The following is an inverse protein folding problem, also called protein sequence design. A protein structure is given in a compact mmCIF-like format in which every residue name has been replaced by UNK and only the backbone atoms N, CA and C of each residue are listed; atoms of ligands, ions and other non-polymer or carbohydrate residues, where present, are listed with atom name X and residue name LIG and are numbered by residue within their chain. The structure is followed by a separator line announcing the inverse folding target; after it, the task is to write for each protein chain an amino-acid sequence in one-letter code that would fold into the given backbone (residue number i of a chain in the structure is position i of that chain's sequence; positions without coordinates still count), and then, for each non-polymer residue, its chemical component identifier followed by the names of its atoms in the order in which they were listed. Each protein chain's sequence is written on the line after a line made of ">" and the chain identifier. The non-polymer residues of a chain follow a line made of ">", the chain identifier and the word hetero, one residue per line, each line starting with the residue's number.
data_IF_670811961183
#
_entry.id   IF_670811961183
#
_cell.length_a   1.000
_cell.length_b   1.000
_cell.length_c   1.000
_cell.angle_alpha   90.00
_cell.angle_beta   90.00
_cell.angle_gamma   90.00
#
_symmetry.space_group_name_H-M   'P 1'
#
loop_
_entity.id
_entity.type
_entity.pdbx_description
1 polymer ?
#
# COMPACT_ATOMS: atom_id res chain seq x y z
N UNK A 1 -45.88 -0.12 -40.66
CA UNK A 1 -44.86 0.79 -39.81
C UNK A 1 -44.90 -0.47 -38.54
N UNK A 2 -43.81 -0.99 -38.08
CA UNK A 2 -44.10 -2.48 -37.06
C UNK A 2 -43.19 -1.71 -36.14
N UNK A 3 -43.59 -1.13 -34.70
CA UNK A 3 -42.77 -0.42 -33.55
C UNK A 3 -42.10 -2.14 -32.73
N UNK A 4 -40.90 -1.94 -32.77
CA UNK A 4 -39.89 -2.58 -32.40
C UNK A 4 -39.50 -2.49 -30.89
N UNK A 5 -39.76 -3.23 -30.28
CA UNK A 5 -40.40 -3.12 -28.52
C UNK A 5 -39.04 -3.45 -28.20
N UNK A 6 -38.02 -2.52 -27.27
CA UNK A 6 -36.89 -2.62 -26.32
C UNK A 6 -36.47 -4.21 -25.84
N UNK A 7 -35.40 -4.49 -25.88
CA UNK A 7 -35.33 -5.52 -24.30
C UNK A 7 -34.69 -5.22 -23.10
N UNK A 8 -35.21 -5.86 -22.30
CA UNK A 8 -35.13 -5.45 -20.83
C UNK A 8 -33.69 -5.70 -20.58
N UNK A 9 -33.37 -4.39 -19.72
CA UNK A 9 -32.12 -4.48 -19.19
C UNK A 9 -32.08 -5.40 -18.25
N UNK A 10 -31.53 -6.29 -17.97
CA UNK A 10 -30.72 -7.25 -16.84
C UNK A 10 -29.90 -6.32 -15.64
N UNK A 11 -29.70 -6.28 -14.90
CA UNK A 11 -29.51 -5.73 -13.79
C UNK A 11 -28.38 -6.75 -13.10
N UNK A 12 -27.06 -6.70 -13.56
CA UNK A 12 -26.32 -7.74 -13.28
C UNK A 12 -26.09 -6.59 -11.47
N UNK A 13 -26.88 -7.50 -10.25
CA UNK A 13 -26.44 -7.75 -9.38
C UNK A 13 -24.91 -7.91 -8.63
N UNK A 14 -23.67 -7.16 -8.08
CA UNK A 14 -23.31 -7.31 -7.76
C UNK A 14 -22.59 -8.11 -6.98
N UNK A 15 -22.75 -9.17 -6.75
CA UNK A 15 -22.45 -10.41 -5.53
C UNK A 15 -21.27 -9.58 -4.36
N UNK A 16 -21.98 -8.85 -3.18
CA UNK A 16 -20.71 -8.28 -2.59
C UNK A 16 -19.99 -10.02 -1.79
N UNK A 17 -18.92 -10.23 -1.88
CA UNK A 17 -18.01 -11.51 -0.84
C UNK A 17 -18.48 -11.30 0.14
N UNK A 18 -18.76 -12.51 0.47
CA UNK A 18 -19.53 -12.66 2.12
C UNK A 18 -17.91 -12.60 3.13
N UNK A 19 -18.06 -11.64 3.46
CA UNK A 19 -17.20 -11.69 5.02
C UNK A 19 -17.22 -12.71 5.81
N UNK A 20 -16.05 -13.45 6.27
CA UNK A 20 -16.06 -14.68 6.92
C UNK A 20 -14.73 -15.56 5.99
N UNK A 21 -14.12 -14.98 5.18
CA UNK A 21 -12.62 -16.14 4.56
C UNK A 21 -11.41 -15.05 5.22
N UNK A 22 -10.07 -15.21 5.94
CA UNK A 22 -9.25 -15.07 6.56
C UNK A 22 -8.54 -14.11 5.23
N UNK A 23 -8.33 -12.76 5.36
CA UNK A 23 -8.38 -12.34 4.27
C UNK A 23 -7.38 -13.09 3.44
N UNK A 24 -7.99 -12.76 1.83
CA UNK A 24 -7.10 -14.37 1.04
C UNK A 24 -5.95 -13.10 0.53
N UNK A 25 -6.16 -12.20 0.69
CA UNK A 25 -5.01 -11.30 0.28
C UNK A 25 -4.79 -9.75 1.35
N UNK A 26 -3.08 -9.28 1.41
CA UNK A 26 -2.86 -8.33 2.11
C UNK A 26 -2.70 -6.93 0.95
N UNK A 27 -3.10 -5.37 1.63
CA UNK A 27 -2.75 -4.50 0.99
C UNK A 27 -2.02 -3.70 1.66
N UNK A 28 -0.07 -3.65 0.81
CA UNK A 28 0.51 -2.48 1.58
C UNK A 28 0.86 -1.89 0.81
N UNK A 29 1.02 -0.45 0.95
CA UNK A 29 1.60 1.03 0.51
C UNK A 29 3.24 1.04 1.16
N UNK A 30 4.07 1.36 1.01
CA UNK A 30 5.64 1.81 1.02
C UNK A 30 5.62 3.38 0.00
N UNK A 31 5.68 4.76 0.83
CA UNK A 31 5.62 5.16 0.52
C UNK A 31 7.38 6.03 1.48
N UNK A 32 7.19 6.91 0.47
CA UNK A 32 8.70 8.19 0.70
C UNK A 32 8.86 8.91 -0.30
N UNK A 33 10.01 10.03 -0.18
CA UNK A 33 10.99 10.74 -1.19
C UNK A 33 11.35 9.55 -2.42
N UNK A 34 11.65 10.71 -3.16
CA UNK A 34 12.50 9.78 -4.18
C UNK A 34 14.16 9.74 -3.97
N UNK A 35 14.55 7.96 -4.46
CA UNK A 35 15.32 7.51 -3.47
C UNK A 35 15.66 6.93 -2.22
N UNK A 36 14.27 7.10 -1.70
CA UNK A 36 13.97 6.76 -0.10
C UNK A 36 14.10 5.43 -0.59
N UNK A 37 14.22 4.13 -1.63
CA UNK A 37 14.27 2.88 -2.19
C UNK A 37 12.59 2.32 -1.54
N UNK A 38 11.92 2.86 -1.72
CA UNK A 38 10.40 2.35 -1.50
C UNK A 38 10.00 1.07 -2.82
N UNK A 39 10.35 1.65 -3.74
CA UNK A 39 10.25 0.59 -4.94
C UNK A 39 11.12 -0.68 -5.28
N UNK A 40 12.40 -0.09 -4.36
CA UNK A 40 13.31 -0.95 -3.82
C UNK A 40 12.38 -2.51 -3.02
N UNK A 41 12.21 -1.83 -2.26
CA UNK A 41 11.49 -2.44 -1.19
C UNK A 41 10.44 -3.48 -1.36
N UNK A 42 9.97 -2.54 -1.96
CA UNK A 42 8.18 -3.45 -2.78
C UNK A 42 8.66 -4.68 -3.60
N UNK A 43 9.71 -4.14 -5.06
CA UNK A 43 9.94 -5.59 -5.73
C UNK A 43 10.34 -6.32 -4.75
N UNK A 44 11.62 -6.57 -3.76
CA UNK A 44 11.80 -7.54 -2.63
C UNK A 44 11.28 -7.89 -1.44
N UNK A 45 9.68 -7.15 -1.69
CA UNK A 45 8.26 -7.64 -1.08
C UNK A 45 7.67 -8.83 -1.86
N UNK A 46 7.60 -8.39 -3.28
CA UNK A 46 6.98 -9.23 -4.51
C UNK A 46 7.62 -10.33 -4.48
N UNK A 47 9.15 -10.58 -4.61
CA UNK A 47 10.35 -11.74 -4.53
C UNK A 47 10.03 -12.45 -3.35
N UNK A 48 10.05 -11.96 -2.32
CA UNK A 48 9.58 -12.55 -1.19
C UNK A 48 8.42 -13.94 -0.85
N UNK A 49 7.44 -12.90 -1.40
CA UNK A 49 5.66 -13.57 -1.56
C UNK A 49 6.14 -14.66 -2.26
N UNK A 50 6.32 -14.48 -3.93
CA UNK A 50 6.58 -15.64 -5.08
C UNK A 50 7.60 -16.53 -4.05
N UNK A 51 8.26 -16.50 -3.21
CA UNK A 51 9.36 -17.73 -3.00
C UNK A 51 8.44 -18.02 -1.59
N UNK A 52 7.42 -17.76 -0.69
CA UNK A 52 6.25 -18.27 -0.05
C UNK A 52 4.94 -18.99 -0.89
N UNK A 53 5.04 -18.60 -2.31
CA UNK A 53 4.02 -19.44 -2.96
C UNK A 53 3.04 -18.67 -3.17
N UNK A 54 3.31 -17.22 -2.61
CA UNK A 54 1.90 -16.37 -2.94
C UNK A 54 1.77 -15.47 -4.67
N UNK A 55 1.05 -14.96 -5.11
CA UNK A 55 0.85 -14.31 -5.32
C UNK A 55 0.82 -12.65 -5.49
N UNK A 56 1.57 -11.78 -5.76
CA UNK A 56 2.09 -10.61 -5.78
C UNK A 56 1.79 -9.65 -6.93
N UNK A 57 1.05 -8.27 -6.46
CA UNK A 57 0.52 -7.57 -7.88
C UNK A 57 1.11 -6.24 -7.08
N UNK A 58 2.50 -5.49 -8.19
CA UNK A 58 2.50 -3.99 -7.57
C UNK A 58 2.14 -3.10 -8.83
N UNK A 59 1.58 -1.98 -8.35
CA UNK A 59 1.95 -0.63 -8.95
C UNK A 59 2.43 0.54 -7.95
N UNK A 60 3.21 1.22 -9.23
CA UNK A 60 4.22 2.40 -8.81
C UNK A 60 3.78 3.30 -9.30
N UNK A 61 3.47 4.28 -7.82
CA UNK A 61 3.10 5.75 -8.37
C UNK A 61 4.31 6.52 -7.69
N UNK A 62 4.28 7.88 -8.79
CA UNK A 62 5.35 9.07 -8.57
C UNK A 62 5.11 10.19 -8.38
N UNK A 63 5.27 11.09 -8.05
CA UNK A 63 5.04 12.65 -8.75
C UNK A 63 4.94 12.69 -9.81
N UNK A 64 4.89 14.42 -10.66
CA UNK A 64 5.36 14.34 -12.11
C UNK A 64 7.01 14.55 -11.50
N UNK A 65 8.24 14.61 -10.89
CA UNK A 65 8.97 15.17 -11.40
C UNK A 65 10.06 13.51 -11.75
N UNK A 66 10.93 14.25 -12.37
CA UNK A 66 12.38 13.08 -12.31
C UNK A 66 13.49 13.26 -11.77
N UNK A 67 13.16 13.67 -10.91
CA UNK A 67 14.53 13.87 -9.64
C UNK A 67 13.64 14.16 -8.49
N UNK A 68 13.95 13.42 -7.77
CA UNK A 68 13.58 13.54 -5.98
C UNK A 68 11.55 13.72 -6.19
N UNK A 69 10.95 14.11 -5.18
CA UNK A 69 9.58 13.77 -5.16
C UNK A 69 8.73 12.69 -4.36
N UNK A 70 7.93 12.54 -4.22
CA UNK A 70 6.38 11.44 -3.65
C UNK A 70 7.03 10.45 -4.57
N UNK A 71 7.23 9.40 -4.26
CA UNK A 71 6.58 7.94 -4.61
C UNK A 71 6.16 6.94 -3.37
N UNK A 72 5.38 6.29 -4.18
CA UNK A 72 4.60 4.91 -3.61
C UNK A 72 5.10 3.59 -4.12
N UNK A 73 5.02 2.53 -4.07
CA UNK A 73 5.06 1.20 -4.29
C UNK A 73 3.49 0.36 -3.56
N UNK A 74 2.90 0.41 -4.30
CA UNK A 74 1.52 0.34 -3.64
C UNK A 74 1.40 -1.62 -4.64
N UNK A 75 1.26 -2.33 -2.75
CA UNK A 75 1.24 -3.85 -3.17
C UNK A 75 -0.29 -4.38 -2.92
N UNK A 76 -0.48 -5.31 -3.59
CA UNK A 76 -1.25 -6.49 -2.74
C UNK A 76 -0.72 -8.32 -3.02
N UNK A 77 -0.52 -8.87 -1.94
CA UNK A 77 -0.19 -10.47 -2.21
C UNK A 77 -1.11 -11.54 -1.27
N UNK A 78 -1.73 -12.08 -2.16
CA UNK A 78 -2.43 -13.20 -2.44
C UNK A 78 -2.11 -14.24 -2.27
N UNK A 79 -3.05 -15.34 -1.77
CA UNK A 79 -3.25 -16.53 -2.13
C UNK A 79 -3.66 -17.19 -3.27
N UNK A 80 -4.20 -16.81 -3.55
CA UNK A 80 -5.02 -17.03 -5.74
C UNK A 80 -4.50 -15.64 -6.33
N UNK A 81 -4.49 -15.88 -7.19
CA UNK A 81 -4.22 -14.74 -8.77
C UNK A 81 -5.22 -13.57 -8.56
N UNK A 82 -4.09 -12.35 -8.26
CA UNK A 82 -4.94 -11.44 -8.35
C UNK A 82 -4.91 -10.17 -9.74
N UNK A 83 -6.04 -9.67 -10.29
CA UNK A 83 -5.74 -8.81 -11.72
C UNK A 83 -5.78 -7.06 -11.26
N UNK A 84 -5.92 -6.76 -9.70
CA UNK A 84 -6.06 -5.66 -9.44
C UNK A 84 -5.50 -5.27 -7.76
N UNK A 85 -5.50 -4.23 -7.85
CA UNK A 85 -5.10 -3.61 -6.05
C UNK A 85 -6.71 -3.82 -5.69
N UNK A 86 -6.42 -4.07 -4.22
CA UNK A 86 -7.63 -4.10 -3.44
C UNK A 86 -8.06 -2.72 -3.24
N UNK A 87 -9.42 -2.45 -3.05
CA UNK A 87 -10.37 -0.94 -2.31
C UNK A 87 -9.51 -0.65 -1.36
N UNK A 88 -8.45 -1.11 -0.35
CA UNK A 88 -7.90 -0.18 0.63
C UNK A 88 -6.46 -1.18 0.77
N UNK A 89 -5.88 -0.40 1.54
CA UNK A 89 -4.92 -0.88 2.34
C UNK A 89 -5.07 -1.33 3.55
N UNK A 90 -4.35 -2.20 4.15
CA UNK A 90 -4.03 -3.06 5.47
C UNK A 90 -2.54 -2.60 6.20
N UNK A 91 -1.44 -1.87 5.45
CA UNK A 91 -0.81 -1.29 5.96
C UNK A 91 -0.37 -0.10 4.98
N UNK A 92 -0.05 1.25 5.50
CA UNK A 92 0.45 2.33 4.89
C UNK A 92 1.91 2.53 5.72
N UNK A 93 2.86 2.22 5.14
CA UNK A 93 4.56 2.63 5.82
C UNK A 93 5.18 3.95 5.01
N UNK A 94 5.30 4.61 5.67
CA UNK A 94 6.12 5.97 4.86
C UNK A 94 7.40 5.98 5.65
N UNK A 95 8.26 6.47 4.67
CA UNK A 95 9.56 6.24 5.36
C UNK A 95 9.70 7.60 5.57
N UNK A 96 8.85 9.08 5.27
CA UNK A 96 9.02 10.67 5.18
C UNK A 96 7.30 10.94 4.93
N UNK A 97 6.47 11.38 5.03
CA UNK A 97 5.21 12.14 4.36
C UNK A 97 5.17 12.86 3.48
N UNK A 98 7.08 12.98 2.98
CA UNK A 98 6.52 14.25 2.08
C UNK A 98 5.50 14.65 0.60
N UNK A 99 4.92 14.66 0.99
CA UNK A 99 3.87 15.13 -0.16
C UNK A 99 2.97 13.64 -0.16
N UNK A 100 2.68 13.08 0.70
CA UNK A 100 2.02 11.60 0.30
C UNK A 100 0.61 11.95 0.25
N UNK A 101 0.14 12.75 1.04
CA UNK A 101 -1.38 13.12 0.76
C UNK A 101 -1.70 13.70 -0.66
N UNK A 102 -0.64 13.72 -1.33
CA UNK A 102 -1.30 13.53 -3.13
C UNK A 102 -1.49 12.12 -3.58
N UNK A 103 -1.05 11.16 -2.78
CA UNK A 103 -1.23 9.93 -3.38
C UNK A 103 -2.52 9.48 -1.97
N UNK A 104 -3.47 10.27 -1.38
CA UNK A 104 -4.40 10.05 -0.43
C UNK A 104 -5.47 8.87 -1.02
N UNK A 105 -5.70 9.74 -1.96
CA UNK A 105 -6.98 9.11 -2.96
C UNK A 105 -6.46 7.74 -3.28
N UNK A 106 -5.53 7.18 -3.70
CA UNK A 106 -4.52 6.35 -4.45
C UNK A 106 -4.23 5.33 -2.80
N UNK A 107 -4.41 5.66 -1.82
CA UNK A 107 -4.14 4.78 -0.49
C UNK A 107 -5.16 4.72 -0.05
N UNK A 108 -6.39 4.34 -0.16
CA UNK A 108 -7.24 4.73 0.79
C UNK A 108 -6.82 3.50 2.33
N UNK A 109 -6.94 3.61 3.20
CA UNK A 109 -6.39 3.07 4.11
C UNK A 109 -8.05 2.84 5.44
N UNK A 110 -7.94 0.90 5.40
CA UNK A 110 -8.94 0.31 5.88
C UNK A 110 -8.93 1.02 7.52
N UNK A 111 -10.03 0.93 8.09
CA UNK A 111 -10.43 1.27 9.64
C UNK A 111 -9.37 0.42 10.41
N UNK A 112 -9.35 -1.30 9.92
CA UNK A 112 -8.76 -2.04 10.91
C UNK A 112 -6.78 -2.23 10.62
N UNK A 113 -6.85 -0.80 9.33
CA UNK A 113 -5.04 -0.99 8.90
C UNK A 113 -4.33 -0.15 9.77
N UNK A 114 -2.86 -0.53 9.76
CA UNK A 114 -1.96 0.31 10.00
C UNK A 114 -1.19 1.29 9.95
N UNK A 115 -1.06 2.50 10.40
CA UNK A 115 -0.43 3.27 9.81
C UNK A 115 1.70 3.37 10.41
N UNK A 116 2.24 3.30 9.56
CA UNK A 116 3.53 3.43 10.44
C UNK A 116 4.63 4.32 9.69
N UNK A 117 5.20 4.93 10.83
CA UNK A 117 5.82 6.17 10.51
C UNK A 117 7.00 6.47 11.23
N UNK A 118 8.23 7.25 10.69
CA UNK A 118 9.41 7.59 11.28
C UNK A 118 9.27 8.54 12.44
N UNK A 119 9.55 8.14 13.51
CA UNK A 119 9.59 8.88 15.26
C UNK A 119 10.05 10.38 14.81
N UNK A 120 10.87 10.65 13.81
CA UNK A 120 11.19 12.23 13.69
C UNK A 120 10.38 12.91 12.54
N UNK A 121 9.70 12.06 11.81
CA UNK A 121 8.78 12.85 11.01
C UNK A 121 7.68 13.49 11.37
N UNK A 122 6.75 13.24 12.82
CA UNK A 122 5.98 13.48 13.47
C UNK A 122 4.66 13.22 13.06
N UNK A 123 3.34 13.32 13.23
CA UNK A 123 2.25 13.06 12.60
C UNK A 123 1.53 12.66 11.27
N UNK A 124 1.66 11.84 10.64
CA UNK A 124 1.03 11.94 9.25
C UNK A 124 -0.36 12.88 8.95
N UNK A 125 -0.05 12.53 7.89
CA UNK A 125 -1.23 13.69 7.08
C UNK A 125 -3.07 13.50 7.70
N UNK A 126 -3.44 13.79 8.02
CA UNK A 126 -5.26 13.62 9.04
C UNK A 126 -6.18 12.82 7.36
N UNK A 127 -5.82 12.59 6.78
CA UNK A 127 -6.63 12.15 5.58
C UNK A 127 -6.33 10.43 5.99
N UNK A 128 -5.16 10.34 6.33
CA UNK A 128 -5.07 8.63 6.65
C UNK A 128 -5.00 7.96 8.01
N UNK A 129 -5.71 9.06 8.75
CA UNK A 129 -6.45 8.82 10.17
C UNK A 129 -8.06 9.01 10.30
N UNK A 130 -8.38 9.60 9.13
CA UNK A 130 -9.92 10.13 9.08
C UNK A 130 -10.89 8.38 9.22
N UNK A 131 -10.15 7.18 8.37
CA UNK A 131 -10.54 6.17 8.27
C UNK A 131 -10.84 5.28 9.59
N UNK A 132 -9.96 5.58 10.71
CA UNK A 132 -9.98 4.62 11.90
C UNK A 132 -8.74 4.03 11.73
N UNK A 133 -7.47 4.10 10.74
CA UNK A 133 -6.72 3.24 10.97
C UNK A 133 -5.31 3.60 12.02
N UNK A 134 -4.79 2.51 12.65
CA UNK A 134 -4.24 2.79 13.80
C UNK A 134 -2.46 3.31 13.77
N UNK A 135 -2.29 4.75 13.74
CA UNK A 135 -0.72 5.40 13.40
C UNK A 135 0.40 4.83 14.95
N UNK A 136 1.08 4.17 14.17
CA UNK A 136 2.26 3.58 14.97
C UNK A 136 3.49 4.76 14.61
N UNK A 137 4.59 4.88 14.92
CA UNK A 137 5.62 5.85 15.18
C UNK A 137 6.81 4.51 15.80
N UNK A 138 7.78 4.82 14.57
CA UNK A 138 8.78 3.91 14.59
C UNK A 138 10.30 4.79 14.56
N UNK A 139 11.30 4.85 15.34
CA UNK A 139 12.19 5.10 14.76
C UNK A 139 13.25 4.95 13.55
N UNK A 140 12.89 4.41 12.64
CA UNK A 140 13.11 3.75 11.41
C UNK A 140 14.52 4.46 11.22
N UNK A 141 14.73 5.15 10.86
CA UNK A 141 15.86 6.45 10.47
C UNK A 141 17.10 6.27 11.30
N UNK A 142 16.54 5.90 12.78
CA UNK A 142 17.54 5.62 13.68
C UNK A 142 18.53 4.13 13.91
N UNK A 143 17.15 3.37 13.58
CA UNK A 143 17.70 1.88 12.59
C UNK A 143 18.53 1.75 11.73
N UNK A 144 18.39 2.41 10.90
CA UNK A 144 19.21 2.26 9.72
C UNK A 144 20.36 2.96 10.18
N UNK A 145 20.81 4.03 10.58
CA UNK A 145 21.71 4.47 10.86
C UNK A 145 22.62 3.87 12.16
N UNK A 146 21.69 3.18 12.84
CA UNK A 146 22.95 2.10 13.81
C UNK A 146 23.07 1.06 13.15
N UNK A 147 23.28 0.72 12.16
CA UNK A 147 23.36 -0.44 11.07
C UNK A 147 24.47 -0.24 10.31
N UNK A 148 25.36 -0.59 10.23
CA UNK A 148 26.90 -0.17 9.10
C UNK A 148 26.44 -0.59 7.76
N UNK A 149 26.43 0.26 6.31
CA UNK A 149 26.02 -0.10 5.37
C UNK A 149 24.19 -0.37 5.02
N UNK A 150 23.33 -0.35 5.84
CA UNK A 150 21.92 -0.44 5.80
C UNK A 150 21.46 0.93 5.42
N UNK A 151 20.14 0.61 4.42
CA UNK A 151 19.27 1.74 3.77
C UNK A 151 18.24 1.52 4.52
N UNK A 152 17.43 2.45 4.48
CA UNK A 152 16.42 2.92 5.39
C UNK A 152 15.28 1.62 4.47
N UNK A 153 15.26 1.76 3.38
CA UNK A 153 14.25 0.81 2.66
C UNK A 153 14.22 -0.50 3.43
N UNK A 154 15.41 -1.06 3.49
CA UNK A 154 15.40 -2.55 4.16
C UNK A 154 14.92 -2.50 5.53
N UNK A 155 15.24 -1.06 6.20
CA UNK A 155 14.52 -1.20 7.68
C UNK A 155 13.05 -1.55 7.52
N UNK A 156 12.27 -0.52 6.18
CA UNK A 156 10.76 -0.54 6.02
C UNK A 156 10.64 -1.68 5.64
N UNK A 157 10.79 -2.67 4.83
CA UNK A 157 10.98 -3.80 3.95
C UNK A 157 10.93 -5.23 5.24
N UNK A 158 11.99 -4.87 6.36
CA UNK A 158 11.66 -5.81 7.78
C UNK A 158 10.24 -5.52 8.44
N UNK A 159 10.02 -4.42 8.44
CA UNK A 159 9.21 -4.18 9.27
C UNK A 159 7.88 -5.08 8.59
N UNK A 160 7.74 -4.45 7.27
CA UNK A 160 6.32 -4.62 6.48
C UNK A 160 6.21 -6.18 6.66
N UNK A 161 7.62 -7.01 6.34
CA UNK A 161 7.68 -8.58 6.52
C UNK A 161 6.94 -9.06 8.05
N UNK A 162 7.05 -8.51 8.89
CA UNK A 162 7.37 -8.80 10.10
C UNK A 162 5.96 -8.32 11.23
N UNK A 163 4.65 -7.76 10.48
CA UNK A 163 3.64 -7.26 10.54
C UNK A 163 2.45 -7.96 9.94
#
# INVERSE_FOLDING_TARGET
>A
MKVISRPESQSRTGTASPAGEAATSISIALAGSGGSGVMTAGNLLLDAAAKAGLYGLMVRTSGPQIRGGEAAALLRLARRQTESLDDGFDLLLAIDWQNINRFADEIPMRASGVLVGDSDEGEPPEVFLEGGARFVSLPLKKIAKAIPGSWINMVALGVSGAL
#
